data_IF_752021423102
#
_entry.id   IF_752021423102
#
_cell.length_a   1.000
_cell.length_b   1.000
_cell.length_c   1.000
_cell.angle_alpha   90.00
_cell.angle_beta   90.00
_cell.angle_gamma   90.00
#
_symmetry.space_group_name_H-M   'P 1'
#
loop_
_entity.id
_entity.type
_entity.pdbx_description
1 polymer ?
#
# COMPACT_ATOMS: atom_id res chain seq x y z
N UNK A 1 0.84 0.19 -21.48
CA UNK A 1 -0.58 -0.08 -20.74
C UNK A 1 -1.09 -1.56 -20.10
N UNK A 2 -0.84 -2.70 -21.20
CA UNK A 2 -1.26 -4.19 -20.74
C UNK A 2 -0.33 -4.95 -19.73
N UNK A 3 0.86 -4.23 -20.28
CA UNK A 3 1.96 -5.40 -19.95
C UNK A 3 2.51 -5.08 -17.95
N UNK A 4 2.20 -3.91 -17.81
CA UNK A 4 2.52 -3.57 -16.28
C UNK A 4 1.46 -4.11 -15.30
N UNK A 5 -0.16 -3.65 -15.79
CA UNK A 5 -1.45 -3.91 -15.49
C UNK A 5 -1.30 -5.49 -15.08
N UNK A 6 -0.99 -6.46 -16.60
CA UNK A 6 -0.97 -7.63 -16.33
C UNK A 6 0.41 -8.51 -15.31
N UNK A 7 1.46 -7.62 -15.32
CA UNK A 7 2.42 -8.01 -14.10
C UNK A 7 1.93 -8.10 -12.43
N UNK A 8 1.43 -6.93 -12.08
CA UNK A 8 1.09 -6.24 -10.88
C UNK A 8 -0.17 -7.43 -10.87
N UNK A 9 -1.21 -7.65 -11.93
CA UNK A 9 -2.61 -8.66 -11.73
C UNK A 9 -2.10 -10.16 -11.96
N UNK A 10 -1.24 -10.22 -12.27
CA UNK A 10 -1.00 -11.87 -13.09
C UNK A 10 0.34 -12.42 -11.47
N UNK A 11 0.32 -11.60 -10.59
CA UNK A 11 0.88 -12.14 -9.43
C UNK A 11 -0.23 -12.69 -8.98
N UNK A 12 -0.79 -14.24 -8.68
CA UNK A 12 -1.47 -14.65 -8.65
C UNK A 12 -2.11 -14.55 -7.77
N UNK A 13 -3.48 -13.74 -8.18
CA UNK A 13 -4.41 -13.57 -6.80
C UNK A 13 -5.05 -15.14 -6.18
N UNK A 14 -4.62 -15.28 -5.64
CA UNK A 14 -5.74 -16.49 -4.67
C UNK A 14 -6.80 -15.54 -5.39
N UNK A 15 -7.48 -15.36 -6.09
CA UNK A 15 -8.78 -15.45 -6.09
C UNK A 15 -10.14 -16.46 -5.06
N UNK A 16 -10.43 -15.36 -4.28
CA UNK A 16 -11.44 -15.94 -3.00
C UNK A 16 -12.52 -17.04 -4.12
N UNK A 17 -12.51 -18.00 -3.83
CA UNK A 17 -13.17 -19.63 -3.80
C UNK A 17 -13.89 -18.57 -5.07
N UNK A 18 -14.15 -18.62 -6.79
CA UNK A 18 -14.87 -18.14 -7.53
C UNK A 18 -16.33 -18.94 -7.65
N UNK A 19 -16.54 -20.03 -7.00
CA UNK A 19 -17.71 -20.78 -7.10
C UNK A 19 -18.61 -20.38 -5.90
N UNK A 20 -18.18 -19.25 -5.24
CA UNK A 20 -19.18 -18.82 -4.14
C UNK A 20 -19.67 -17.14 -4.81
N UNK A 21 -20.50 -17.66 -5.59
CA UNK A 21 -20.78 -16.22 -6.01
C UNK A 21 -21.93 -15.77 -5.01
N UNK A 22 -21.49 -14.57 -4.38
CA UNK A 22 -22.20 -14.10 -3.10
C UNK A 22 -23.21 -13.09 -4.25
N UNK A 23 -24.71 -13.37 -3.71
CA UNK A 23 -25.67 -12.53 -3.83
C UNK A 23 -25.16 -10.49 -3.69
N UNK A 24 -25.01 -10.25 -5.44
CA UNK A 24 -24.93 -8.55 -5.39
C UNK A 24 -25.80 -7.96 -4.42
N UNK A 25 -25.79 -7.19 -3.58
CA UNK A 25 -26.43 -6.55 -2.43
C UNK A 25 -26.42 -4.61 -2.83
N UNK A 26 -27.54 -4.18 -3.23
CA UNK A 26 -27.17 -2.81 -3.78
C UNK A 26 -27.26 -1.93 -2.16
N UNK A 27 -27.07 -2.68 -1.32
CA UNK A 27 -26.85 -1.69 -0.18
C UNK A 27 -25.01 -1.65 0.16
N UNK A 28 -24.40 -2.74 -0.45
CA UNK A 28 -22.64 -2.36 -0.29
C UNK A 28 -22.21 -1.55 -1.47
N UNK A 29 -22.88 -1.11 -2.81
CA UNK A 29 -22.68 -0.34 -3.60
C UNK A 29 -21.45 1.02 -3.11
N UNK A 30 -22.25 1.83 -1.91
CA UNK A 30 -21.78 2.97 -1.27
C UNK A 30 -20.00 3.10 -0.92
N UNK A 31 -20.60 1.65 0.33
CA UNK A 31 -19.46 0.84 1.10
C UNK A 31 -18.47 0.35 0.01
N UNK A 32 -18.28 0.27 -1.25
CA UNK A 32 -17.48 -0.93 -2.18
C UNK A 32 -16.80 0.75 -2.91
N UNK A 33 -17.46 2.20 -3.03
CA UNK A 33 -17.18 3.09 -3.55
C UNK A 33 -16.08 3.53 -2.74
N UNK A 34 -16.74 4.01 -1.37
CA UNK A 34 -16.08 5.15 -0.03
C UNK A 34 -14.60 4.03 -0.52
N UNK A 35 -14.73 2.75 -0.60
CA UNK A 35 -13.72 1.96 -0.01
C UNK A 35 -12.15 2.28 -1.28
N UNK A 36 -12.70 1.99 -2.45
CA UNK A 36 -12.09 2.40 -3.46
C UNK A 36 -11.45 3.65 -3.61
N UNK A 37 -12.26 4.68 -3.17
CA UNK A 37 -11.78 5.89 -2.93
C UNK A 37 -10.81 5.73 -1.87
N UNK A 38 -10.59 5.26 -1.03
CA UNK A 38 -9.60 5.34 0.26
C UNK A 38 -8.45 4.34 -0.59
N UNK A 39 -8.72 3.92 -1.13
CA UNK A 39 -7.68 2.43 -2.18
C UNK A 39 -7.15 3.30 -2.65
N UNK A 40 -7.83 4.28 -3.69
CA UNK A 40 -6.84 5.31 -4.62
C UNK A 40 -6.07 5.77 -3.97
N UNK A 41 -6.41 6.53 -2.56
CA UNK A 41 -5.73 7.33 -1.70
C UNK A 41 -4.13 6.47 -1.41
N UNK A 42 -4.48 6.02 -0.57
CA UNK A 42 -3.25 4.72 -0.33
C UNK A 42 -2.31 4.38 -1.63
N UNK A 43 -2.92 4.56 -2.89
CA UNK A 43 -2.12 3.78 -3.95
C UNK A 43 -1.23 5.20 -4.04
N UNK A 44 -1.90 6.51 -4.14
CA UNK A 44 -1.35 7.98 -4.66
C UNK A 44 -0.13 8.36 -3.70
N UNK A 45 -0.38 8.16 -1.95
CA UNK A 45 0.48 7.92 -1.86
C UNK A 45 1.52 7.12 -1.24
N UNK A 46 1.73 6.18 -1.37
CA UNK A 46 2.76 5.18 -1.35
C UNK A 46 4.32 5.62 -1.66
N UNK A 47 4.91 5.91 -0.74
CA UNK A 47 6.17 6.18 -0.98
C UNK A 47 7.11 5.59 -1.75
N UNK A 48 7.04 3.90 -2.10
CA UNK A 48 8.36 3.26 -2.62
C UNK A 48 7.61 3.02 -3.88
N UNK A 49 7.98 4.45 -4.70
CA UNK A 49 7.66 4.44 -6.61
C UNK A 49 8.18 3.69 -7.05
N UNK A 50 9.18 2.94 -6.81
CA UNK A 50 10.49 2.38 -7.55
C UNK A 50 10.81 1.29 -6.82
N UNK A 51 10.24 0.85 -6.26
CA UNK A 51 10.32 -0.72 -5.17
C UNK A 51 9.98 -1.44 -6.05
N UNK A 52 10.01 -2.89 -6.31
CA UNK A 52 10.25 -4.31 -7.22
C UNK A 52 8.67 -4.09 -7.37
N UNK A 53 8.00 -4.07 -8.27
CA UNK A 53 6.44 -4.09 -8.62
C UNK A 53 6.33 -5.63 -7.71
N UNK A 54 6.50 -6.82 -7.13
CA UNK A 54 6.01 -7.53 -6.20
C UNK A 54 5.91 -7.30 -4.23
N UNK A 55 6.82 -6.43 -3.93
CA UNK A 55 7.40 -5.44 -3.12
C UNK A 55 6.05 -4.56 -2.98
N UNK A 56 6.07 -4.10 -3.81
CA UNK A 56 4.59 -3.07 -3.78
C UNK A 56 3.60 -3.68 -3.65
N UNK A 57 3.24 -4.52 -4.27
CA UNK A 57 2.09 -4.95 -4.18
C UNK A 57 1.84 -6.02 -2.79
N UNK A 58 2.63 -6.17 -2.47
CA UNK A 58 2.93 -6.89 -1.13
C UNK A 58 2.59 -5.77 -0.09
N UNK A 59 3.09 -4.77 -0.34
CA UNK A 59 3.03 -3.90 0.87
C UNK A 59 1.48 -3.06 0.68
N UNK A 60 1.02 -2.30 -0.78
CA UNK A 60 -0.12 -1.99 -0.40
C UNK A 60 -0.94 -3.10 0.05
N UNK A 61 -1.39 -4.61 -0.12
CA UNK A 61 -2.03 -5.41 0.12
C UNK A 61 -2.39 -5.54 1.74
N UNK A 62 -1.14 -4.98 2.04
CA UNK A 62 -0.77 -5.02 3.44
C UNK A 62 -1.46 -3.85 4.74
N UNK A 63 -1.24 -2.81 3.39
CA UNK A 63 -1.87 -1.63 3.89
C UNK A 63 -3.38 -1.56 3.84
N UNK A 64 -4.31 -2.12 2.81
CA UNK A 64 -5.97 -2.41 2.73
C UNK A 64 -6.30 -3.31 4.07
N UNK A 65 -5.25 -4.48 3.88
CA UNK A 65 -5.79 -5.39 4.85
C UNK A 65 -6.39 -4.57 6.44
N UNK A 66 -5.25 -3.69 6.76
CA UNK A 66 -4.92 -3.20 7.94
C UNK A 66 -6.13 -1.93 7.84
N UNK A 67 -6.54 -1.48 6.87
CA UNK A 67 -8.09 -0.77 6.32
C UNK A 67 -9.20 -1.13 6.33
N UNK A 68 -9.18 -2.41 5.59
CA UNK A 68 -10.36 -3.04 5.83
C UNK A 68 -10.43 -3.48 6.94
N UNK A 69 -9.87 -4.08 7.75
CA UNK A 69 -10.10 -4.13 9.40
C UNK A 69 -10.95 -3.21 9.81
N UNK A 70 -9.91 -2.28 10.14
CA UNK A 70 -10.66 -1.19 11.03
C UNK A 70 -11.79 -0.48 10.31
N UNK A 71 -12.61 -0.28 8.65
CA UNK A 71 -13.19 0.10 8.36
C UNK A 71 -14.42 -1.31 8.85
N UNK A 72 -14.34 -2.68 8.94
CA UNK A 72 -15.11 -3.94 9.42
C UNK A 72 -15.55 -3.24 10.66
N UNK A 73 -17.24 -3.55 10.71
CA UNK A 73 -17.99 -3.30 11.94
C UNK A 73 -18.09 -4.16 12.65
N UNK A 74 -17.17 -3.88 13.96
CA UNK A 74 -16.67 -4.53 14.99
C UNK A 74 -17.71 -5.31 15.56
N UNK A 75 -17.64 -6.78 15.62
CA UNK A 75 -19.16 -8.08 15.81
C UNK A 75 -19.42 -6.89 17.38
N UNK A 76 -20.20 -6.47 17.58
CA UNK A 76 -21.27 -6.32 18.37
C UNK A 76 -21.03 -6.65 19.13
N UNK A 77 -20.68 -7.19 20.61
CA UNK A 77 -20.14 -8.16 21.29
C UNK A 77 -21.93 -8.45 22.10
N UNK A 78 -22.69 -9.42 21.94
CA UNK A 78 -23.80 -9.45 21.59
C UNK A 78 -23.82 -9.98 23.45
N UNK A 79 -23.17 -9.15 24.33
CA UNK A 79 -23.66 -9.83 25.98
C UNK A 79 -24.82 -9.49 26.15
N UNK A 80 -26.04 -9.05 25.71
CA UNK A 80 -26.89 -9.20 26.26
C UNK A 80 -27.82 -10.33 25.97
N UNK A 81 -27.55 -10.73 24.63
CA UNK A 81 -28.25 -11.78 24.02
C UNK A 81 -27.91 -13.70 24.66
N UNK A 82 -26.66 -13.64 24.67
CA UNK A 82 -26.01 -14.35 25.32
C UNK A 82 -26.03 -14.28 27.27
N UNK A 83 -26.48 -13.62 28.09
CA UNK A 83 -26.80 -13.10 28.69
C UNK A 83 -28.25 -13.65 29.31
N UNK A 84 -28.86 -13.14 28.39
CA UNK A 84 -30.81 -13.74 27.79
C UNK A 84 -30.75 -15.58 27.69
N UNK A 85 -30.40 -15.87 26.87
CA UNK A 85 -30.19 -17.23 26.83
C UNK A 85 -29.30 -18.25 27.63
N UNK A 86 -28.34 -17.57 28.48
CA UNK A 86 -27.98 -18.24 29.80
C UNK A 86 -29.03 -18.02 30.95
N UNK A 87 -30.09 -16.89 30.81
CA UNK A 87 -30.62 -16.76 31.99
C UNK A 87 -31.48 -17.72 31.45
N UNK A 88 -32.14 -17.76 30.46
CA UNK A 88 -33.40 -19.14 30.65
C UNK A 88 -33.09 -20.32 30.50
N UNK A 89 -31.82 -20.69 30.63
CA UNK A 89 -31.04 -21.97 30.51
C UNK A 89 -31.35 -22.70 31.89
N UNK A 90 -30.40 -21.49 33.42
CA UNK A 90 -30.62 -21.22 34.33
C UNK A 90 -32.41 -21.48 34.97
N UNK A 91 -32.83 -20.52 34.61
CA UNK A 91 -34.34 -20.39 34.72
C UNK A 91 -35.18 -21.83 34.50
N UNK A 92 -34.82 -22.34 33.49
CA UNK A 92 -35.71 -24.01 32.82
C UNK A 92 -34.70 -25.38 33.36
N UNK A 93 -33.70 -24.98 34.54
CA UNK A 93 -32.53 -25.75 34.96
C UNK A 93 -33.02 -25.36 36.48
N UNK A 94 -33.37 -24.83 37.12
CA UNK A 94 -34.05 -24.15 38.17
C UNK A 94 -35.21 -25.09 38.42
N UNK A 95 -36.33 -25.16 37.29
CA UNK A 95 -37.83 -25.59 37.09
C UNK A 95 -37.38 -26.86 37.28
N UNK A 96 -36.57 -27.34 36.58
CA UNK A 96 -36.30 -29.17 36.37
C UNK A 96 -35.90 -29.43 37.48
N UNK A 97 -34.78 -28.67 38.35
CA UNK A 97 -34.42 -29.70 39.56
C UNK A 97 -35.96 -29.26 40.76
N UNK A 98 -36.36 -28.41 40.85
CA UNK A 98 -37.12 -27.75 41.86
C UNK A 98 -38.65 -28.94 41.73
N UNK A 99 -39.49 -29.59 40.25
CA UNK A 99 -40.21 -30.59 39.71
C UNK A 99 -39.63 -32.05 40.15
N UNK A 100 -38.11 -32.32 40.00
CA UNK A 100 -37.75 -33.31 40.28
C UNK A 100 -37.66 -33.70 42.16
N UNK A 101 -37.11 -32.73 42.73
CA UNK A 101 -37.02 -32.66 44.15
C UNK A 101 -38.48 -32.95 44.73
N UNK A 102 -39.68 -32.31 44.50
CA UNK A 102 -40.93 -32.17 45.30
C UNK A 102 -41.82 -33.26 44.50
N UNK A 103 -41.30 -34.25 43.36
CA UNK A 103 -41.91 -35.57 42.83
C UNK A 103 -41.56 -36.73 43.93
N UNK A 104 -40.33 -36.24 44.52
CA UNK A 104 -39.84 -37.79 45.37
C UNK A 104 -40.39 -38.05 47.13
N UNK A 105 -41.74 -37.23 47.25
CA UNK A 105 -42.08 -37.70 48.73
C UNK A 105 -44.16 -37.78 48.18
N UNK A 106 -44.19 -38.40 47.03
CA UNK A 106 -45.52 -39.37 47.59
C UNK A 106 -45.57 -40.33 47.48
N UNK A 107 -46.00 -40.97 48.07
CA UNK A 107 -45.88 -42.51 48.42
C UNK A 107 -46.85 -43.69 47.52
N UNK A 108 -46.44 -44.35 47.37
CA UNK A 108 -47.12 -45.51 46.25
C UNK A 108 -48.59 -45.62 45.93
N UNK A 109 -49.38 -44.62 45.31
CA UNK A 109 -50.59 -44.66 44.87
C UNK A 109 -50.33 -45.60 43.34
N UNK A 110 -51.77 -46.10 43.55
CA UNK A 110 -51.75 -47.56 42.17
C UNK A 110 -51.94 -46.57 40.96
N UNK A 111 -52.11 -45.33 40.98
CA UNK A 111 -52.26 -44.96 39.31
C UNK A 111 -51.25 -43.98 38.96
N UNK A 112 -49.63 -43.99 39.70
CA UNK A 112 -49.05 -43.13 39.00
C UNK A 112 -48.58 -43.24 37.65
N UNK A 113 -49.46 -43.94 36.59
CA UNK A 113 -48.89 -43.88 35.81
C UNK A 113 -49.51 -42.77 34.73
N UNK A 114 -50.36 -42.35 35.13
CA UNK A 114 -51.58 -41.31 34.48
C UNK A 114 -50.60 -39.78 34.73
N UNK A 115 -50.01 -39.04 35.94
CA UNK A 115 -49.91 -38.39 36.17
C UNK A 115 -48.13 -37.85 35.58
N UNK A 116 -47.93 -39.01 35.37
CA UNK A 116 -46.23 -38.57 34.58
C UNK A 116 -46.43 -37.78 33.49
N UNK A 117 -47.93 -37.97 32.81
CA UNK A 117 -47.59 -37.42 31.41
C UNK A 117 -47.79 -35.52 31.59
N UNK A 118 -47.99 -35.04 32.41
CA UNK A 118 -47.95 -33.88 32.50
C UNK A 118 -46.18 -32.83 32.52
N UNK A 119 -45.48 -33.74 33.47
CA UNK A 119 -44.25 -33.46 33.97
C UNK A 119 -43.27 -33.28 32.63
N UNK A 120 -43.61 -34.65 31.72
CA UNK A 120 -42.95 -34.63 30.37
C UNK A 120 -43.41 -33.92 29.35
N UNK A 121 -44.39 -33.02 29.93
CA UNK A 121 -45.38 -31.82 28.91
C UNK A 121 -44.28 -30.60 29.00
N UNK A 122 -44.40 -30.47 30.09
CA UNK A 122 -43.50 -29.49 30.84
C UNK A 122 -42.25 -29.48 30.45
N UNK A 123 -41.30 -30.38 30.56
CA UNK A 123 -40.19 -30.97 30.26
C UNK A 123 -40.00 -30.36 28.85
N UNK A 124 -40.89 -31.13 28.05
CA UNK A 124 -40.79 -31.05 26.45
C UNK A 124 -40.77 -28.81 25.87
N UNK A 125 -41.71 -28.37 26.59
CA UNK A 125 -42.40 -27.00 26.77
C UNK A 125 -40.82 -25.86 26.96
N UNK A 126 -39.85 -26.28 27.84
CA UNK A 126 -38.79 -25.68 28.15
C UNK A 126 -37.76 -25.93 27.44
N UNK A 127 -38.03 -27.29 27.17
CA UNK A 127 -36.76 -27.94 25.71
C UNK A 127 -36.85 -27.28 24.47
N UNK A 128 -38.59 -27.10 24.49
CA UNK A 128 -38.79 -26.26 22.68
C UNK A 128 -38.49 -24.82 22.87
N UNK A 129 -38.93 -24.45 23.91
CA UNK A 129 -38.63 -22.75 23.87
C UNK A 129 -37.00 -22.74 24.22
N UNK A 130 -35.94 -23.65 25.08
CA UNK A 130 -34.61 -23.32 24.95
C UNK A 130 -34.03 -23.38 23.23
N UNK A 131 -34.62 -24.73 22.80
CA UNK A 131 -33.65 -24.71 21.49
C UNK A 131 -34.38 -23.71 20.39
N UNK A 132 -35.47 -23.04 20.16
CA UNK A 132 -35.88 -22.17 19.71
C UNK A 132 -35.09 -21.13 19.75
N UNK A 133 -35.01 -20.24 21.31
CA UNK A 133 -33.72 -19.33 21.27
C UNK A 133 -32.93 -19.65 20.81
N UNK A 134 -32.02 -21.23 21.03
CA UNK A 134 -30.93 -20.76 20.65
C UNK A 134 -31.00 -21.04 18.66
N UNK A 135 -31.57 -21.15 18.17
CA UNK A 135 -32.10 -21.40 16.88
C UNK A 135 -32.31 -20.19 16.22
N UNK A 136 -33.02 -19.31 16.77
CA UNK A 136 -32.92 -17.56 16.87
C UNK A 136 -31.88 -17.19 17.20
N UNK A 137 -31.02 -17.28 17.73
CA UNK A 137 -29.79 -16.43 17.93
C UNK A 137 -28.54 -16.96 17.01
N UNK A 138 -28.60 -18.13 16.83
CA UNK A 138 -27.79 -18.43 15.80
C UNK A 138 -28.10 -18.47 14.55
N UNK A 139 -29.40 -17.94 13.98
CA UNK A 139 -29.93 -17.55 12.32
C UNK A 139 -29.83 -16.18 12.34
N UNK A 140 -29.79 -15.30 13.85
CA UNK A 140 -29.11 -13.83 13.42
C UNK A 140 -27.55 -13.53 13.50
N UNK A 141 -27.48 -14.31 14.02
CA UNK A 141 -25.90 -14.78 14.03
C UNK A 141 -25.06 -15.38 12.55
N UNK A 142 -25.57 -16.57 11.95
CA UNK A 142 -25.49 -16.44 10.59
C UNK A 142 -25.52 -15.51 9.56
N UNK A 143 -27.12 -14.90 9.72
CA UNK A 143 -27.14 -13.84 8.55
C UNK A 143 -25.98 -12.58 8.92
N UNK A 144 -25.89 -12.06 9.96
CA UNK A 144 -25.34 -11.21 10.42
C UNK A 144 -23.71 -11.33 9.83
N UNK A 145 -23.11 -12.77 10.26
CA UNK A 145 -21.51 -13.19 9.59
C UNK A 145 -21.66 -13.53 8.29
N UNK A 146 -22.84 -13.80 7.44
CA UNK A 146 -22.89 -14.07 6.11
C UNK A 146 -22.59 -12.27 5.79
N UNK A 147 -23.40 -11.09 6.10
CA UNK A 147 -23.11 -10.11 6.02
C UNK A 147 -22.34 -9.38 5.99
N UNK A 148 -20.97 -9.60 7.29
CA UNK A 148 -19.89 -9.07 7.83
C UNK A 148 -18.97 -9.63 6.52
N UNK A 149 -19.04 -11.07 6.22
CA UNK A 149 -18.05 -11.81 5.58
C UNK A 149 -18.32 -11.14 4.09
N UNK A 150 -19.38 -11.26 3.79
CA UNK A 150 -20.16 -10.43 1.79
C UNK A 150 -19.07 -9.64 1.70
N UNK A 151 -19.54 -8.29 2.80
CA UNK A 151 -18.93 -6.85 2.72
C UNK A 151 -17.46 -6.65 2.58
N UNK A 152 -16.77 -7.38 3.28
CA UNK A 152 -15.44 -7.83 3.24
C UNK A 152 -14.93 -8.21 2.07
N UNK A 153 -15.32 -9.07 1.83
CA UNK A 153 -14.87 -9.80 0.73
C UNK A 153 -15.58 -9.01 -0.81
N UNK A 154 -15.96 -7.84 -0.66
CA UNK A 154 -15.99 -6.82 -1.84
C UNK A 154 -15.30 -5.86 -1.54
N UNK A 155 -15.02 -5.34 -0.54
CA UNK A 155 -14.80 -4.01 -0.30
C UNK A 155 -13.15 -4.30 -0.40
N UNK A 156 -12.57 -5.34 -0.14
CA UNK A 156 -11.17 -5.59 -0.19
C UNK A 156 -10.48 -5.94 -1.52
N UNK A 157 -11.11 -6.33 -2.07
CA UNK A 157 -10.45 -6.34 -3.83
C UNK A 157 -10.77 -4.87 -4.38
N UNK A 158 -11.99 -4.52 -4.23
CA UNK A 158 -12.42 -2.90 -5.00
C UNK A 158 -11.19 -1.87 -3.95
N UNK A 159 -10.54 -2.19 -3.22
CA UNK A 159 -9.62 -0.71 -2.54
C UNK A 159 -8.52 -0.99 -2.83
N UNK A 160 -8.14 -3.02 -3.36
CA UNK A 160 -7.04 -2.82 -3.59
C UNK A 160 -6.40 -2.79 -4.91
N UNK A 161 -7.50 -2.91 -6.16
CA UNK A 161 -7.79 -2.40 -7.30
C UNK A 161 -7.56 -1.20 -7.51
N UNK A 162 -8.44 -0.29 -6.75
CA UNK A 162 -7.87 1.22 -6.61
C UNK A 162 -6.78 1.78 -6.51
N UNK A 163 -6.12 1.00 -5.10
CA UNK A 163 -4.57 1.12 -4.82
C UNK A 163 -3.80 1.38 -5.58
N UNK A 164 -3.53 -0.16 -6.68
CA UNK A 164 -2.70 -0.60 -7.98
C UNK A 164 -2.67 0.51 -8.82
N UNK A 165 -4.42 0.78 -9.00
CA UNK A 165 -4.36 1.47 -10.37
C UNK A 165 -3.56 3.01 -10.03
N UNK A 166 -4.23 3.58 -9.30
CA UNK A 166 -3.81 4.78 -8.72
C UNK A 166 -2.13 4.81 -8.86
N UNK A 167 -1.63 3.64 -8.07
CA UNK A 167 0.20 3.86 -8.33
C UNK A 167 0.50 3.42 -9.33
N UNK A 168 -0.02 3.16 -10.25
CA UNK A 168 0.69 2.28 -11.53
C UNK A 168 0.05 3.58 -12.11
N UNK A 169 -0.86 4.70 -12.11
CA UNK A 169 -0.88 5.86 -12.78
C UNK A 169 0.15 6.93 -12.14
N UNK A 170 0.63 6.95 -11.19
CA UNK A 170 1.07 7.67 -10.92
C UNK A 170 2.84 7.16 -11.46
N UNK A 171 2.95 6.45 -11.36
CA UNK A 171 4.42 5.27 -11.60
C UNK A 171 4.68 5.69 -13.24
N UNK A 172 3.03 5.72 -14.12
CA UNK A 172 3.62 6.59 -15.00
C UNK A 172 3.71 7.72 -15.46
N UNK A 173 3.11 8.82 -14.82
CA UNK A 173 3.22 9.57 -15.12
C UNK A 173 4.24 10.37 -14.47
N UNK A 174 5.25 9.45 -13.94
CA UNK A 174 6.40 10.20 -13.25
C UNK A 174 7.27 9.57 -14.50
N UNK A 175 6.66 8.28 -15.25
CA UNK A 175 7.78 7.64 -16.56
C UNK A 175 8.07 8.66 -17.63
N UNK A 176 6.67 9.33 -17.83
CA UNK A 176 6.17 10.20 -18.60
C UNK A 176 6.54 11.96 -18.76
N UNK A 177 7.24 11.50 -17.21
CA UNK A 177 7.29 13.30 -16.91
C UNK A 177 8.10 14.28 -17.80
N UNK A 178 8.00 15.28 -18.54
CA UNK A 178 8.67 16.11 -19.63
C UNK A 178 8.92 17.38 -18.52
N UNK A 179 10.30 18.44 -18.36
CA UNK A 179 10.54 19.41 -17.69
C UNK A 179 9.60 20.53 -18.56
N UNK A 180 9.83 20.03 -19.61
CA UNK A 180 8.75 21.07 -20.92
C UNK A 180 7.25 21.87 -20.51
N UNK A 181 6.80 20.67 -19.63
CA UNK A 181 5.18 21.24 -19.40
C UNK A 181 4.68 21.98 -18.24
N UNK A 182 6.16 22.31 -17.18
CA UNK A 182 6.17 22.94 -15.84
C UNK A 182 6.72 24.60 -15.60
N UNK A 183 7.41 24.79 -16.19
CA UNK A 183 7.48 26.40 -16.17
C UNK A 183 8.53 27.05 -17.75
N UNK A 184 7.86 28.32 -18.08
CA UNK A 184 8.69 28.96 -18.98
C UNK A 184 9.64 30.08 -18.07
N UNK A 185 10.13 29.93 -16.92
CA UNK A 185 11.30 30.40 -15.97
C UNK A 185 11.60 29.45 -15.21
N UNK A 186 12.83 29.13 -14.93
CA UNK A 186 13.06 28.28 -13.77
C UNK A 186 12.93 28.87 -12.19
N UNK A 187 12.25 28.03 -11.73
CA UNK A 187 11.72 29.23 -10.54
C UNK A 187 12.63 27.90 -9.01
N UNK A 188 13.23 28.12 -8.05
CA UNK A 188 14.52 27.29 -7.18
C UNK A 188 13.43 26.13 -6.91
N UNK A 189 13.28 25.30 -6.81
CA UNK A 189 12.73 23.62 -5.59
C UNK A 189 13.17 24.40 -4.08
N UNK A 190 14.60 24.99 -3.67
CA UNK A 190 14.83 24.65 -2.63
C UNK A 190 16.53 25.55 -2.62
N UNK A 191 16.83 25.56 -1.34
CA UNK A 191 18.33 26.50 -1.70
C UNK A 191 19.24 26.01 -2.02
N UNK A 192 20.05 27.05 -2.59
CA UNK A 192 21.34 26.77 -3.55
C UNK A 192 22.44 26.24 -2.81
N UNK A 193 22.73 25.06 -3.10
CA UNK A 193 24.00 24.63 -2.70
C UNK A 193 24.83 25.24 -1.74
N UNK A 194 25.10 25.11 -0.56
CA UNK A 194 26.86 26.17 -0.31
C UNK A 194 27.66 25.64 -0.45
N UNK A 195 28.64 26.75 -0.27
CA UNK A 195 30.30 26.39 -0.63
C UNK A 195 30.87 25.45 0.11
N UNK A 196 31.52 24.37 -0.07
CA UNK A 196 32.60 23.49 1.01
C UNK A 196 33.77 23.77 0.55
N UNK A 197 34.35 25.31 1.41
CA UNK A 197 35.73 25.38 1.24
C UNK A 197 37.10 24.40 1.29
N UNK A 198 36.65 23.42 1.75
CA UNK A 198 37.70 22.59 2.07
C UNK A 198 37.78 21.16 1.37
N UNK A 199 36.67 21.34 0.45
CA UNK A 199 36.36 20.37 -0.38
C UNK A 199 35.21 19.38 0.06
N UNK A 200 34.93 18.30 -0.64
CA UNK A 200 34.23 17.00 -0.13
C UNK A 200 34.48 15.76 -0.24
N UNK A 201 34.39 14.89 0.47
CA UNK A 201 34.24 13.36 0.38
C UNK A 201 33.47 12.97 -0.81
N UNK A 202 33.74 11.25 -0.91
CA UNK A 202 32.86 10.93 -1.84
C UNK A 202 31.51 10.63 -1.55
N UNK A 203 30.98 10.56 -0.24
CA UNK A 203 29.30 10.69 0.15
C UNK A 203 29.09 12.00 0.52
N UNK A 204 30.38 12.86 0.77
CA UNK A 204 29.67 14.77 0.52
C UNK A 204 29.53 14.87 -0.80
N UNK A 205 29.98 14.70 -1.65
CA UNK A 205 29.52 14.56 -3.54
C UNK A 205 28.09 14.11 -3.72
N UNK A 206 27.83 12.88 -2.95
CA UNK A 206 26.49 12.39 -2.93
C UNK A 206 25.23 13.27 -2.65
N UNK A 207 25.37 13.68 -1.40
CA UNK A 207 24.83 14.80 -1.04
C UNK A 207 24.64 15.93 -1.41
N UNK A 208 25.96 16.73 -2.03
CA UNK A 208 25.83 17.70 -2.90
C UNK A 208 25.16 17.89 -3.97
N UNK A 209 25.27 16.82 -4.99
CA UNK A 209 24.45 16.57 -5.75
C UNK A 209 23.05 16.24 -5.72
N UNK A 210 22.37 15.46 -4.44
CA UNK A 210 20.96 15.44 -3.93
C UNK A 210 20.51 16.77 -3.76
N UNK A 211 21.63 18.20 -3.08
CA UNK A 211 21.03 19.33 -2.86
C UNK A 211 20.98 19.73 -4.43
N UNK A 212 21.60 19.70 -5.33
CA UNK A 212 21.39 20.39 -6.77
C UNK A 212 20.22 20.19 -7.46
N UNK A 213 19.54 18.84 -7.58
CA UNK A 213 18.55 18.31 -7.56
C UNK A 213 17.29 18.98 -7.00
N UNK A 214 17.29 18.96 -5.39
CA UNK A 214 16.41 19.95 -4.66
C UNK A 214 16.39 21.21 -5.42
N UNK A 215 17.60 22.39 -5.38
CA UNK A 215 17.45 23.12 -6.04
C UNK A 215 16.82 23.42 -7.46
N UNK A 216 16.82 22.40 -8.44
CA UNK A 216 16.31 22.32 -9.64
C UNK A 216 14.67 21.89 -9.72
N UNK A 217 14.54 21.56 -8.56
CA UNK A 217 12.80 21.65 -8.18
C UNK A 217 12.28 20.49 -7.86
N UNK A 218 13.51 19.17 -7.67
CA UNK A 218 13.52 17.90 -7.70
C UNK A 218 13.37 17.77 -5.88
N UNK A 219 12.09 18.30 -5.34
CA UNK A 219 12.39 18.22 -3.56
C UNK A 219 12.26 17.43 -2.81
N UNK A 220 12.14 16.09 -3.39
CA UNK A 220 12.13 14.95 -3.33
C UNK A 220 13.46 13.92 -2.94
N UNK A 221 14.34 14.69 -4.02
CA UNK A 221 15.88 14.14 -3.91
C UNK A 221 16.37 13.29 -2.58
N UNK A 222 16.49 12.37 -3.02
CA UNK A 222 17.38 12.05 -1.24
C UNK A 222 18.66 10.83 -2.22
N UNK A 223 19.75 10.65 -1.16
CA UNK A 223 21.32 9.49 -1.35
C UNK A 223 20.88 8.19 -1.23
N UNK A 224 20.99 7.18 -2.03
CA UNK A 224 20.96 5.76 -2.39
C UNK A 224 21.58 5.38 -1.50
N UNK A 225 22.02 4.61 -0.55
CA UNK A 225 22.27 3.63 0.26
C UNK A 225 23.19 2.58 -0.20
N UNK A 226 22.41 2.02 -0.90
CA UNK A 226 23.13 0.56 -1.77
C UNK A 226 23.59 0.38 -2.36
N UNK A 227 23.92 -0.63 -2.12
CA UNK A 227 25.63 -1.43 -2.62
C UNK A 227 24.87 -2.43 -3.80
N UNK A 228 25.01 -2.24 -5.00
CA UNK A 228 24.74 -3.25 -6.08
C UNK A 228 23.07 -2.14 -6.95
N UNK A 229 22.86 -0.98 -6.81
CA UNK A 229 21.93 -0.64 -7.57
C UNK A 229 22.90 -0.06 -9.06
N UNK A 230 23.70 -0.08 -9.54
CA UNK A 230 24.18 -0.13 -10.55
C UNK A 230 25.39 1.67 -10.77
N UNK A 231 25.41 2.15 -9.28
CA UNK A 231 26.31 3.11 -9.03
C UNK A 231 25.49 4.53 -9.11
N UNK A 232 24.42 4.37 -8.84
CA UNK A 232 23.08 5.45 -8.56
C UNK A 232 23.76 5.83 -7.27
N UNK A 233 23.98 7.55 -7.00
CA UNK A 233 24.62 7.92 -5.87
C UNK A 233 23.38 8.97 -4.97
N UNK A 234 22.30 9.42 -5.68
CA UNK A 234 21.08 10.17 -5.56
C UNK A 234 19.59 10.09 -6.80
N UNK A 235 18.61 9.96 -6.16
CA UNK A 235 17.42 9.75 -6.77
C UNK A 235 16.43 10.63 -6.53
N UNK A 236 15.20 10.92 -7.49
CA UNK A 236 14.08 11.45 -7.04
C UNK A 236 12.68 10.66 -7.72
N UNK A 237 11.77 11.14 -7.60
CA UNK A 237 10.77 10.21 -8.64
C UNK A 237 10.79 10.85 -9.99
N UNK A 238 11.50 11.52 -10.18
CA UNK A 238 11.44 11.50 -11.35
C UNK A 238 13.45 10.93 -12.55
N UNK A 239 14.69 11.45 -11.39
CA UNK A 239 15.42 11.66 -11.82
C UNK A 239 16.09 10.71 -10.97
N UNK A 240 17.22 9.88 -11.17
CA UNK A 240 18.25 9.07 -10.92
C UNK A 240 19.90 9.92 -11.39
N UNK A 241 21.16 9.67 -10.62
CA UNK A 241 21.89 10.62 -10.60
C UNK A 241 23.33 9.67 -10.23
N UNK A 242 24.12 9.60 -10.79
CA UNK A 242 25.36 8.82 -10.57
C UNK A 242 26.33 10.24 -10.41
N UNK A 243 27.26 10.16 -9.45
CA UNK A 243 28.47 10.86 -8.94
C UNK A 243 29.63 10.78 -8.95
N UNK A 244 30.62 11.18 -9.80
CA UNK A 244 32.32 10.90 -9.57
C UNK A 244 33.28 12.08 -9.29
N UNK A 245 33.18 11.94 -8.12
CA UNK A 245 34.46 13.15 -7.22
C UNK A 245 35.83 12.50 -7.40
N UNK A 246 36.38 13.39 -8.37
CA UNK A 246 37.52 13.12 -8.70
C UNK A 246 38.10 14.11 -9.87
N UNK A 247 39.62 14.13 -9.89
CA UNK A 247 40.16 14.82 -11.12
C UNK A 247 40.31 14.78 -12.30
N UNK A 248 39.71 13.67 -12.58
CA UNK A 248 40.29 13.32 -13.69
C UNK A 248 38.62 13.09 -14.98
N UNK A 249 39.35 12.49 -16.32
CA UNK A 249 38.27 13.12 -16.89
C UNK A 249 37.09 11.61 -17.38
N UNK A 250 35.87 11.99 -17.43
CA UNK A 250 34.94 10.31 -17.65
C UNK A 250 34.86 10.34 -18.61
N UNK A 251 34.96 9.04 -19.13
CA UNK A 251 34.95 8.46 -20.10
C UNK A 251 33.50 8.40 -21.17
N UNK A 252 33.21 7.71 -21.57
CA UNK A 252 31.98 7.31 -22.71
C UNK A 252 31.58 5.55 -21.87
N UNK A 253 32.73 4.96 -21.53
CA UNK A 253 31.92 3.92 -21.08
C UNK A 253 31.05 4.07 -19.18
N UNK A 254 31.55 5.31 -18.59
CA UNK A 254 30.43 5.57 -17.36
C UNK A 254 29.25 5.94 -17.70
N UNK A 255 29.12 6.96 -18.87
CA UNK A 255 28.07 7.40 -19.04
C UNK A 255 26.95 6.11 -19.74
N UNK A 256 27.35 5.33 -20.39
CA UNK A 256 26.78 3.91 -21.30
C UNK A 256 26.29 3.52 -19.99
N UNK A 257 27.22 2.88 -18.73
CA UNK A 257 26.85 2.26 -17.88
C UNK A 257 25.76 3.16 -17.34
N UNK A 258 25.61 4.46 -16.94
CA UNK A 258 24.23 5.20 -16.01
C UNK A 258 22.96 4.79 -17.74
N UNK A 259 23.64 4.74 -18.62
CA UNK A 259 22.07 4.99 -19.83
C UNK A 259 21.62 3.91 -19.76
N UNK A 260 22.71 2.54 -19.79
CA UNK A 260 22.23 1.01 -19.34
C UNK A 260 20.90 1.23 -18.40
N UNK A 261 21.46 1.94 -17.30
CA UNK A 261 20.65 1.44 -15.79
C UNK A 261 19.31 2.32 -15.92
N UNK A 262 19.59 3.85 -16.54
CA UNK A 262 18.53 4.54 -17.05
C UNK A 262 17.29 3.96 -18.04
N UNK A 263 17.73 2.87 -18.66
CA UNK A 263 17.36 2.35 -19.80
C UNK A 263 16.11 0.82 -19.25
N UNK A 264 16.79 0.65 -17.96
CA UNK A 264 16.30 -0.50 -17.07
C UNK A 264 15.25 0.33 -16.08
N UNK A 265 15.55 1.22 -15.43
CA UNK A 265 14.84 1.75 -14.60
C UNK A 265 13.60 2.74 -14.95
N UNK A 266 13.61 3.81 -16.02
CA UNK A 266 13.07 4.33 -16.69
C UNK A 266 12.94 5.53 -16.51
N UNK A 267 13.07 6.27 -15.34
CA UNK A 267 13.41 7.38 -14.69
C UNK A 267 15.08 8.11 -16.20
N UNK A 268 14.77 9.53 -15.88
CA UNK A 268 16.05 10.68 -16.39
C UNK A 268 17.22 10.52 -16.04
N UNK A 269 18.35 10.49 -16.63
CA UNK A 269 19.62 10.48 -15.73
C UNK A 269 20.28 11.73 -15.92
N UNK A 270 20.88 11.75 -14.75
CA UNK A 270 21.89 12.91 -14.10
C UNK A 270 22.94 12.19 -14.01
N UNK A 271 24.48 12.81 -14.55
CA UNK A 271 25.50 12.27 -14.43
C UNK A 271 26.39 14.12 -14.02
N UNK A 272 26.94 13.58 -12.83
CA UNK A 272 27.88 14.83 -12.24
C UNK A 272 28.86 14.29 -11.67
N UNK A 273 30.37 15.37 -11.85
CA UNK A 273 31.50 15.14 -11.79
C UNK A 273 32.07 16.45 -11.17
N UNK A 274 33.03 16.67 -10.55
CA UNK A 274 34.37 17.59 -10.32
C UNK A 274 35.31 17.56 -11.04
N UNK A 275 35.48 16.82 -12.04
CA UNK A 275 36.57 16.47 -12.84
C UNK A 275 35.97 16.80 -14.29
N UNK A 276 36.24 16.25 -15.82
CA UNK A 276 35.71 16.97 -16.54
C UNK A 276 35.08 15.64 -17.48
N UNK A 277 34.64 16.05 -18.47
CA UNK A 277 34.17 15.15 -19.59
C UNK A 277 34.98 14.83 -20.94
N UNK A 278 35.07 13.88 -21.33
CA UNK A 278 35.76 13.29 -22.63
C UNK A 278 34.90 13.81 -23.79
N UNK A 279 35.22 14.14 -24.91
CA UNK A 279 33.95 14.54 -26.05
C UNK A 279 32.92 13.86 -26.34
N UNK A 280 33.98 12.27 -26.44
CA UNK A 280 32.85 11.48 -27.12
C UNK A 280 32.12 10.95 -25.84
N UNK A 281 32.08 11.43 -24.48
CA UNK A 281 30.82 11.01 -23.54
C UNK A 281 29.98 12.27 -23.37
N UNK A 282 30.11 13.63 -23.94
CA UNK A 282 29.42 14.20 -24.32
C UNK A 282 28.35 14.22 -25.03
N UNK A 283 29.02 13.53 -26.19
CA UNK A 283 28.06 12.96 -27.37
C UNK A 283 27.45 11.78 -27.45
N UNK A 284 27.52 11.08 -26.61
CA UNK A 284 26.87 10.04 -26.42
C UNK A 284 25.73 10.60 -25.94
N UNK A 285 25.95 11.42 -24.27
CA UNK A 285 24.85 11.46 -23.43
C UNK A 285 23.54 12.89 -24.21
N UNK A 286 24.26 13.24 -24.99
CA UNK A 286 23.64 14.16 -25.85
C UNK A 286 22.48 13.40 -26.70
N UNK A 287 22.86 12.41 -27.78
CA UNK A 287 21.99 11.04 -28.04
C UNK A 287 21.31 10.30 -27.45
N UNK A 288 21.64 10.35 -26.32
CA UNK A 288 20.58 9.26 -24.84
C UNK A 288 19.85 10.12 -24.10
N UNK A 289 20.23 11.58 -23.95
CA UNK A 289 19.19 12.27 -23.21
C UNK A 289 19.65 12.55 -21.26
N UNK A 290 20.92 11.87 -21.62
CA UNK A 290 21.45 12.28 -20.18
C UNK A 290 22.38 13.42 -20.00
N UNK A 291 21.90 14.11 -19.08
CA UNK A 291 22.13 15.66 -18.26
C UNK A 291 23.59 15.22 -17.88
N UNK A 292 24.38 15.97 -18.26
CA UNK A 292 26.07 15.78 -17.74
C UNK A 292 26.23 17.45 -16.87
N UNK A 293 26.85 17.50 -15.50
CA UNK A 293 26.91 18.69 -14.86
C UNK A 293 28.43 18.40 -14.47
N UNK A 294 29.27 19.40 -14.50
CA UNK A 294 30.17 19.81 -13.44
C UNK A 294 30.19 20.75 -12.10
N UNK A 295 30.13 19.80 -11.25
CA UNK A 295 30.31 20.75 -9.91
C UNK A 295 32.00 20.74 -9.21
N UNK A 296 31.48 22.10 -8.63
CA UNK A 296 33.25 22.49 -8.21
C UNK A 296 32.18 22.70 -6.22
N UNK A 297 32.85 21.74 -5.75
CA UNK A 297 32.08 21.70 -3.91
C UNK A 297 33.14 22.66 -3.29
N UNK A 298 34.25 23.46 -3.58
CA UNK A 298 35.09 24.02 -2.87
C UNK A 298 34.48 26.07 -3.37
N UNK A 299 33.88 26.11 -4.58
CA UNK A 299 33.11 27.39 -5.38
C UNK A 299 31.71 27.51 -4.34
N UNK A 300 30.91 25.78 -4.49
CA UNK A 300 29.44 26.10 -4.45
C UNK A 300 29.00 25.64 -5.93
N UNK A 301 29.38 25.61 -6.77
CA UNK A 301 28.82 26.26 -8.01
C UNK A 301 28.92 24.92 -8.65
N UNK A 302 27.90 25.00 -9.82
CA UNK A 302 27.78 24.00 -10.78
C UNK A 302 27.76 24.39 -12.47
N UNK A 303 28.01 23.70 -13.16
CA UNK A 303 28.40 24.09 -14.68
C UNK A 303 27.35 22.93 -15.62
N UNK A 304 27.15 22.85 -16.18
CA UNK A 304 26.33 22.40 -17.20
C UNK A 304 27.20 21.80 -18.55
N UNK A 305 26.84 20.85 -19.14
CA UNK A 305 28.30 20.15 -19.68
C UNK A 305 27.79 19.61 -21.14
N UNK A 306 26.82 19.75 -21.10
CA UNK A 306 25.89 19.23 -22.28
C UNK A 306 24.55 20.25 -22.32
N UNK A 307 24.07 19.82 -23.57
CA UNK A 307 22.79 20.95 -24.65
C UNK A 307 21.38 20.79 -23.40
N UNK A 308 21.49 19.32 -23.24
CA UNK A 308 20.32 19.08 -22.53
C UNK A 308 20.37 19.26 -20.71
N UNK A 309 21.58 19.58 -19.81
CA UNK A 309 22.22 20.48 -18.92
C UNK A 309 22.09 21.40 -19.10
N UNK A 310 22.26 22.15 -20.21
CA UNK A 310 21.95 23.94 -20.08
C UNK A 310 20.88 24.51 -19.93
N UNK A 311 19.57 23.51 -20.47
CA UNK A 311 18.22 23.66 -20.71
C UNK A 311 17.84 24.06 -18.84
N UNK A 312 18.34 23.03 -17.89
CA UNK A 312 18.03 23.03 -16.81
C UNK A 312 17.88 24.27 -16.16
N UNK A 313 19.42 25.00 -16.54
CA UNK A 313 19.73 26.79 -15.79
C UNK A 313 18.21 27.35 -16.28
N UNK A 314 17.24 27.24 -17.04
CA UNK A 314 16.68 28.33 -17.83
C UNK A 314 15.01 27.83 -17.13
N UNK A 315 15.03 26.17 -17.20
CA UNK A 315 13.62 25.71 -16.78
C UNK A 315 13.45 24.76 -15.42
N UNK A 316 14.55 24.43 -14.57
CA UNK A 316 14.50 23.47 -13.32
C UNK A 316 14.55 22.03 -14.55
N UNK A 317 14.41 20.98 -13.45
CA UNK A 317 14.33 19.55 -13.58
C UNK A 317 13.28 19.08 -13.91
#
# INVERSE_FOLDING_TARGET
MSCLHASLSGMSLTQPDSSREIPHKPEYDDAVAEAAQLGAEIGADYPGLWEPDEVVAANLRALVETQVKALAPKPAVQKGLHLLNAFLFVVGFVILIYAAGNGSSNEYSPNYGRDMSGWWVAYWIVTALWIGGLWLTMSRWSKRGQAHTGLVIRIQPAMLDAAIGAFSERKVDALNYTADDAATEFTPGGPMPAPQPYGVSHQGAEQLTAGWMRFFGEADAVVTQFTGDGGIDAQSQHYIAQTKNYAGTVGVESVRELAGVVAADGRKGLFFTSGTYAAGAIQFADRVGILLFRYDAAAGSLEAANAAAEAVFVRGL
#
